data_IF_960597406568
#
_entry.id   IF_960597406568
#
_cell.length_a   1.000
_cell.length_b   1.000
_cell.length_c   1.000
_cell.angle_alpha   90.00
_cell.angle_beta   90.00
_cell.angle_gamma   90.00
#
_symmetry.space_group_name_H-M   'P 1'
#
loop_
_entity.id
_entity.type
_entity.pdbx_description
1 polymer ?
#
# COMPACT_ATOMS: atom_id res chain seq x y z
N UNK A 1 13.06 -4.02 5.62
CA UNK A 1 11.66 -4.48 6.02
C UNK A 1 11.08 -3.47 5.22
N UNK A 2 9.71 -3.80 4.90
CA UNK A 2 8.54 -3.12 4.21
C UNK A 2 7.16 -2.89 4.89
N UNK A 3 6.75 -1.72 5.31
CA UNK A 3 5.85 -2.03 6.40
C UNK A 3 4.87 -0.98 5.49
N UNK A 4 3.67 -1.35 5.56
CA UNK A 4 2.25 -0.62 4.81
C UNK A 4 1.17 -1.10 5.65
N UNK A 5 0.68 0.38 5.61
CA UNK A 5 -0.59 0.54 6.82
C UNK A 5 -1.52 1.58 5.33
N UNK A 6 -3.02 1.54 5.45
CA UNK A 6 -3.89 2.06 5.00
C UNK A 6 -4.32 3.31 5.94
N UNK A 7 -3.92 3.40 7.72
CA UNK A 7 -3.88 4.19 8.54
C UNK A 7 -2.57 4.66 8.82
N UNK A 8 -2.24 6.02 8.84
CA UNK A 8 -0.27 6.47 9.07
C UNK A 8 -0.30 6.28 10.18
N UNK A 9 -0.98 6.14 10.98
CA UNK A 9 -1.00 6.41 12.61
C UNK A 9 -0.20 4.76 12.63
N UNK A 10 -1.07 4.07 12.46
CA UNK A 10 -0.46 2.33 12.93
C UNK A 10 0.96 2.26 12.69
N UNK A 11 1.87 3.39 12.03
CA UNK A 11 3.33 3.20 11.30
C UNK A 11 4.01 3.25 12.99
N UNK A 12 2.79 3.89 13.92
CA UNK A 12 4.01 4.35 15.29
C UNK A 12 3.98 6.14 15.03
N UNK A 13 4.21 6.35 16.30
CA UNK A 13 4.97 7.59 16.15
C UNK A 13 6.40 7.77 16.77
N UNK A 14 7.57 8.90 16.71
CA UNK A 14 8.40 8.97 16.78
C UNK A 14 9.61 7.77 16.43
N UNK A 15 10.76 7.19 17.21
CA UNK A 15 11.79 6.54 16.71
C UNK A 15 11.62 5.65 15.79
N UNK A 16 10.78 5.00 16.08
CA UNK A 16 10.36 3.86 14.69
C UNK A 16 10.23 4.50 13.38
N UNK A 17 9.24 5.90 12.90
CA UNK A 17 9.34 6.08 12.13
C UNK A 17 10.75 6.49 11.40
N UNK A 18 11.70 6.76 12.27
CA UNK A 18 13.07 7.55 11.79
C UNK A 18 13.71 6.50 11.37
N UNK A 19 13.71 5.17 12.32
CA UNK A 19 14.28 3.75 11.28
C UNK A 19 13.92 3.18 9.82
N UNK A 20 12.57 4.25 9.96
CA UNK A 20 12.22 4.05 7.92
C UNK A 20 13.06 4.65 7.19
N UNK A 21 13.89 4.43 6.34
CA UNK A 21 14.89 5.07 5.21
C UNK A 21 13.77 5.19 3.93
N UNK A 22 13.41 5.03 3.52
CA UNK A 22 12.81 5.31 2.40
C UNK A 22 11.23 4.75 2.71
N UNK A 23 9.95 6.19 2.41
CA UNK A 23 9.11 6.49 2.83
C UNK A 23 7.87 6.73 1.83
N UNK A 24 7.12 5.88 1.53
CA UNK A 24 5.84 6.11 0.67
C UNK A 24 4.58 7.20 1.01
N UNK A 25 4.21 8.20 0.26
CA UNK A 25 2.81 8.41 1.12
C UNK A 25 1.65 8.54 -0.01
N UNK A 26 0.74 8.10 -0.08
CA UNK A 26 0.02 8.34 -1.30
C UNK A 26 -1.47 9.40 -0.96
N UNK A 27 -2.32 9.45 -1.40
CA UNK A 27 -3.53 9.92 -1.50
C UNK A 27 -3.72 10.24 0.10
N UNK A 28 -4.50 10.88 0.70
CA UNK A 28 -4.91 10.37 1.42
C UNK A 28 -6.44 10.79 2.23
N UNK A 29 -7.17 10.73 3.15
CA UNK A 29 -8.63 11.27 3.41
C UNK A 29 -8.09 12.22 4.32
N UNK A 30 -8.74 13.43 5.14
CA UNK A 30 -8.45 14.78 5.49
C UNK A 30 -8.23 14.38 7.22
N UNK A 31 -8.44 13.68 7.53
CA UNK A 31 -8.21 13.24 9.19
C UNK A 31 -6.68 12.21 9.33
N UNK A 32 -6.17 11.90 7.71
CA UNK A 32 -4.96 11.27 8.09
C UNK A 32 -3.82 12.14 7.10
N UNK A 33 -4.20 13.37 7.14
CA UNK A 33 -3.62 14.24 6.35
C UNK A 33 -2.46 14.68 7.30
N UNK A 34 -2.14 15.21 8.35
CA UNK A 34 -1.40 15.16 9.16
C UNK A 34 -0.24 13.95 9.92
N UNK A 35 -1.09 13.23 10.08
CA UNK A 35 -0.21 12.10 10.31
C UNK A 35 0.33 11.48 9.38
N UNK A 36 0.52 11.82 7.76
CA UNK A 36 1.00 11.01 6.53
C UNK A 36 2.52 12.46 6.66
N UNK A 37 2.11 13.47 6.69
CA UNK A 37 3.27 14.75 6.84
C UNK A 37 3.94 14.28 7.52
N UNK A 38 3.41 13.54 8.86
CA UNK A 38 4.70 13.67 10.04
C UNK A 38 5.42 12.44 9.42
N UNK A 39 4.76 10.80 8.87
CA UNK A 39 5.53 10.07 8.57
C UNK A 39 6.17 10.28 7.29
N UNK A 40 5.69 11.27 6.08
CA UNK A 40 6.92 11.83 5.25
C UNK A 40 8.07 12.45 5.87
N UNK A 41 8.07 13.08 7.39
CA UNK A 41 9.11 14.20 7.95
C UNK A 41 8.82 15.46 7.17
N UNK A 42 7.84 15.80 6.70
CA UNK A 42 7.70 17.30 6.14
C UNK A 42 6.45 18.26 7.47
N UNK A 43 6.86 19.28 7.21
CA UNK A 43 5.95 20.13 7.78
C UNK A 43 4.26 20.46 7.74
N UNK A 44 3.30 20.52 8.71
CA UNK A 44 2.18 20.42 8.38
C UNK A 44 1.59 21.77 8.33
N UNK A 45 2.02 22.06 6.93
CA UNK A 45 1.20 23.24 6.25
C UNK A 45 0.03 23.25 4.80
N UNK A 46 -0.85 24.60 4.93
CA UNK A 46 -1.92 24.26 3.91
C UNK A 46 -1.41 23.49 3.19
N UNK A 47 -0.03 23.85 2.19
CA UNK A 47 0.20 23.79 0.97
C UNK A 47 0.54 22.19 0.80
N UNK A 48 1.15 22.22 1.95
CA UNK A 48 1.27 20.39 2.05
C UNK A 48 0.05 19.32 2.22
N UNK A 49 -0.69 19.77 2.59
CA UNK A 49 -1.92 19.10 2.83
C UNK A 49 -2.79 19.25 1.68
N UNK A 50 -2.73 20.00 0.85
CA UNK A 50 -3.08 20.11 -0.68
C UNK A 50 -2.29 19.40 -1.24
N UNK A 51 -0.84 19.06 -0.95
CA UNK A 51 -0.57 18.39 -2.19
C UNK A 51 -0.84 17.04 -2.00
N UNK A 52 -0.94 16.56 -0.83
CA UNK A 52 -1.50 15.28 -0.33
C UNK A 52 -2.57 15.28 -1.17
N UNK A 53 -3.68 15.98 -0.90
CA UNK A 53 -5.00 15.49 -0.97
C UNK A 53 -5.17 15.81 -2.51
N UNK A 54 -4.64 16.23 -3.20
CA UNK A 54 -4.37 16.42 -4.63
C UNK A 54 -3.27 15.32 -5.67
N UNK A 55 -3.02 14.26 -4.93
CA UNK A 55 -2.34 12.95 -5.38
C UNK A 55 -3.52 12.25 -6.11
N UNK A 56 -2.95 11.74 -7.06
CA UNK A 56 -3.99 10.93 -8.16
C UNK A 56 -3.79 9.24 -8.13
N UNK A 57 -4.84 8.44 -8.28
CA UNK A 57 -4.52 6.99 -8.70
C UNK A 57 -3.07 6.77 -8.81
N UNK A 58 -2.44 5.83 -7.62
CA UNK A 58 -1.00 5.62 -8.05
C UNK A 58 0.17 6.56 -7.82
N UNK A 59 -0.29 8.06 -7.64
CA UNK A 59 0.82 8.85 -7.09
C UNK A 59 0.81 9.00 -5.70
N UNK A 60 2.30 9.04 -5.40
CA UNK A 60 2.55 9.12 -3.96
C UNK A 60 3.62 10.76 -3.83
N UNK A 61 3.71 10.74 -2.75
CA UNK A 61 5.42 11.17 -2.37
C UNK A 61 5.86 10.36 -1.90
N UNK A 62 7.06 10.48 -2.10
CA UNK A 62 8.25 9.67 -1.81
C UNK A 62 9.79 10.21 -1.10
N UNK A 63 10.19 9.99 -0.04
CA UNK A 63 11.24 10.49 1.04
C UNK A 63 11.89 9.45 0.48
N UNK A 64 13.43 10.11 0.27
CA UNK A 64 14.67 8.48 0.47
C UNK A 64 15.48 9.37 1.53
N UNK A 65 16.24 8.30 2.13
CA UNK A 65 16.77 7.60 2.97
C UNK A 65 17.98 9.30 3.23
N UNK A 66 17.81 10.18 2.50
CA UNK A 66 18.86 11.40 2.47
C UNK A 66 17.66 12.66 2.96
N UNK A 67 16.75 12.34 3.40
CA UNK A 67 15.26 13.08 3.46
C UNK A 67 14.95 13.89 2.53
N UNK A 68 15.03 13.81 1.03
CA UNK A 68 14.54 14.68 -0.38
C UNK A 68 13.27 13.73 -0.58
N UNK A 69 12.27 14.79 -0.86
CA UNK A 69 10.75 14.37 -1.46
C UNK A 69 10.73 15.02 -2.61
N UNK A 70 10.32 13.80 -2.98
CA UNK A 70 9.65 13.94 -4.63
C UNK A 70 8.38 13.16 -4.88
N UNK A 71 7.47 13.62 -5.61
CA UNK A 71 6.19 13.14 -6.59
C UNK A 71 6.51 12.24 -7.08
N UNK A 72 6.04 10.65 -7.40
CA UNK A 72 6.43 9.16 -7.69
C UNK A 72 5.18 9.01 -9.04
N UNK A 73 5.26 8.31 -10.05
CA UNK A 73 4.05 7.54 -10.16
C UNK A 73 4.11 6.41 -10.32
N UNK A 74 3.58 5.29 -9.47
CA UNK A 74 3.46 4.13 -9.39
C UNK A 74 2.29 3.17 -10.83
N UNK A 75 2.77 3.15 -11.43
CA UNK A 75 2.07 2.00 -12.25
C UNK A 75 1.37 1.22 -11.84
N UNK A 76 0.39 0.27 -12.34
CA UNK A 76 -0.27 -0.80 -12.48
C UNK A 76 0.53 -1.97 -12.72
N UNK A 77 0.75 -2.73 -11.94
CA UNK A 77 1.37 -4.46 -12.79
C UNK A 77 1.21 -4.49 -14.54
N UNK A 78 2.84 -4.67 -14.80
CA UNK A 78 2.34 -4.74 -16.37
C UNK A 78 1.89 -6.42 -16.26
N UNK A 79 2.19 -6.97 -15.68
CA UNK A 79 2.09 -8.60 -16.10
C UNK A 79 0.87 -8.95 -15.47
N UNK A 80 -0.30 -9.39 -16.30
CA UNK A 80 -1.57 -9.93 -15.50
C UNK A 80 -1.42 -10.64 -14.76
N UNK A 81 -0.64 -11.66 -14.32
CA UNK A 81 -1.04 -12.77 -13.28
C UNK A 81 -0.68 -12.07 -12.13
N UNK A 82 0.09 -10.49 -11.84
CA UNK A 82 0.48 -10.06 -10.92
C UNK A 82 -0.66 -8.89 -10.42
N UNK A 83 -1.36 -8.50 -11.08
CA UNK A 83 -2.64 -7.76 -11.27
C UNK A 83 -3.66 -8.77 -10.64
N UNK A 84 -3.65 -10.11 -11.00
CA UNK A 84 -4.66 -10.76 -10.49
C UNK A 84 -4.53 -11.38 -8.94
N UNK A 85 -3.22 -11.65 -9.15
CA UNK A 85 -2.98 -11.95 -7.23
C UNK A 85 -2.81 -10.30 -6.75
N UNK A 86 -2.93 -9.40 -6.79
CA UNK A 86 -2.98 -8.48 -6.00
C UNK A 86 -4.71 -8.11 -6.04
N UNK A 87 -5.84 -8.40 -6.55
CA UNK A 87 -7.16 -8.07 -6.39
C UNK A 87 -7.65 -8.52 -5.27
N UNK A 88 -7.86 -7.69 -4.32
CA UNK A 88 -8.59 -8.23 -3.24
C UNK A 88 -10.22 -7.59 -3.10
N UNK A 89 -10.46 -7.42 -4.14
CA UNK A 89 -12.20 -7.60 -4.05
C UNK A 89 -12.52 -8.78 -3.68
N UNK A 90 -13.33 -8.85 -2.78
CA UNK A 90 -13.98 -9.58 -2.38
C UNK A 90 -15.40 -10.47 -3.80
N UNK A 91 -14.98 -11.54 -4.32
CA UNK A 91 -15.55 -12.08 -5.26
C UNK A 91 -16.99 -12.48 -3.76
N UNK A 92 -18.08 -12.39 -4.43
CA UNK A 92 -19.75 -12.61 -3.86
C UNK A 92 -19.46 -14.40 -4.40
N UNK A 93 -19.15 -14.82 -3.47
CA UNK A 93 -18.90 -16.32 -3.27
C UNK A 93 -20.72 -16.62 -2.80
N UNK A 94 -21.19 -17.61 -3.58
CA UNK A 94 -22.88 -17.62 -2.67
C UNK A 94 -22.93 -17.84 -1.62
N UNK A 95 -24.86 -17.90 -1.51
CA UNK A 95 -24.91 -17.95 -0.22
C UNK A 95 -24.96 -19.21 0.71
N UNK A 96 -24.25 -18.76 1.27
CA UNK A 96 -24.21 -20.13 2.91
C UNK A 96 -25.43 -20.77 2.83
N UNK A 97 -25.91 -21.80 2.58
CA UNK A 97 -27.50 -22.58 2.72
C UNK A 97 -27.58 -22.32 4.54
N UNK A 98 -28.46 -21.36 4.87
CA UNK A 98 -28.35 -21.46 6.02
C UNK A 98 -28.24 -22.81 7.21
N UNK A 99 -28.03 -22.72 8.32
CA UNK A 99 -27.50 -24.10 8.68
C UNK A 99 -28.87 -24.45 9.71
N UNK A 100 -29.70 -25.78 9.63
CA UNK A 100 -31.10 -26.10 9.55
C UNK A 100 -30.94 -26.12 11.32
N UNK A 101 -31.65 -25.83 11.77
CA UNK A 101 -32.54 -25.28 12.68
C UNK A 101 -32.53 -26.54 13.92
N UNK A 102 -32.20 -27.97 13.43
CA UNK A 102 -32.37 -29.38 13.72
C UNK A 102 -31.18 -30.57 14.60
N UNK A 103 -29.88 -29.45 14.76
CA UNK A 103 -28.88 -30.48 15.39
C UNK A 103 -27.92 -29.56 16.40
N UNK A 104 -28.58 -29.22 17.79
CA UNK A 104 -27.94 -28.99 18.83
C UNK A 104 -28.28 -30.16 19.56
N UNK A 105 -27.54 -31.16 20.08
CA UNK A 105 -27.23 -31.98 21.21
C UNK A 105 -25.88 -31.80 21.46
N UNK A 106 -25.50 -31.33 22.56
CA UNK A 106 -24.78 -31.00 23.40
C UNK A 106 -24.18 -32.17 24.07
N UNK A 107 -22.63 -32.38 23.26
CA UNK A 107 -21.87 -33.52 23.76
C UNK A 107 -20.30 -32.95 23.25
N UNK A 108 -19.47 -33.37 24.31
CA UNK A 108 -18.21 -33.04 24.13
C UNK A 108 -17.08 -31.47 23.86
N UNK A 109 -16.97 -31.44 25.34
CA UNK A 109 -15.79 -30.94 25.16
C UNK A 109 -14.21 -31.75 24.82
N UNK A 110 -13.64 -31.67 23.92
CA UNK A 110 -12.74 -32.49 24.21
C UNK A 110 -11.69 -31.86 22.60
N UNK A 111 -10.63 -31.66 22.67
CA UNK A 111 -9.19 -31.56 21.94
C UNK A 111 -8.93 -30.61 20.45
N UNK A 112 -8.11 -30.78 20.77
CA UNK A 112 -6.81 -29.78 19.74
C UNK A 112 -7.12 -28.82 18.16
N UNK A 113 -6.40 -27.74 18.16
CA UNK A 113 -6.48 -27.14 16.66
C UNK A 113 -5.19 -27.91 15.99
N UNK A 114 -5.71 -28.98 14.92
CA UNK A 114 -5.56 -29.21 14.20
C UNK A 114 -4.78 -28.12 13.17
N UNK A 115 -3.54 -27.38 13.06
CA UNK A 115 -2.98 -26.44 12.29
C UNK A 115 -2.42 -27.23 11.17
N UNK A 116 -2.92 -28.04 10.72
CA UNK A 116 -2.69 -29.02 9.18
C UNK A 116 -2.67 -27.56 8.20
N UNK A 117 -1.71 -26.69 8.25
CA UNK A 117 -1.70 -25.77 7.17
C UNK A 117 -1.44 -26.71 5.75
N UNK A 118 -2.45 -26.10 4.50
CA UNK A 118 -1.88 -26.50 3.51
C UNK A 118 -0.77 -26.13 2.61
N UNK A 119 0.18 -27.06 3.30
CA UNK A 119 1.13 -27.64 2.16
C UNK A 119 1.46 -26.43 0.65
N UNK A 120 2.75 -26.28 0.94
CA UNK A 120 3.57 -24.67 0.03
C UNK A 120 3.90 -25.86 -1.55
N UNK A 121 2.55 -26.47 -2.27
CA UNK A 121 2.58 -26.84 -3.27
C UNK A 121 1.99 -25.85 -4.41
N UNK A 122 1.74 -24.49 -4.00
CA UNK A 122 0.94 -23.92 -4.57
C UNK A 122 1.77 -22.88 -5.43
N UNK A 123 3.09 -22.82 -5.02
CA UNK A 123 3.83 -21.85 -6.16
C UNK A 123 4.42 -22.74 -7.10
N UNK A 124 3.73 -22.76 -8.07
CA UNK A 124 4.06 -22.57 -9.86
C UNK A 124 5.34 -21.91 -9.92
N UNK A 125 6.01 -22.64 -10.69
CA UNK A 125 7.51 -22.26 -11.64
C UNK A 125 7.14 -20.96 -11.71
N UNK A 126 7.97 -20.07 -10.89
CA UNK A 126 8.89 -18.37 -10.97
C UNK A 126 9.45 -18.54 -12.46
N UNK A 127 9.32 -18.45 -13.06
CA UNK A 127 9.48 -18.24 -14.86
C UNK A 127 9.10 -17.56 -15.97
N UNK A 128 8.22 -16.90 -16.06
CA UNK A 128 7.48 -15.84 -16.80
C UNK A 128 8.61 -15.12 -17.60
N UNK A 129 8.97 -15.56 -18.70
CA UNK A 129 9.54 -13.74 -19.29
C UNK A 129 9.06 -12.56 -19.09
N UNK A 130 9.77 -11.81 -18.01
CA UNK A 130 9.30 -10.12 -18.22
C UNK A 130 9.36 -9.76 -20.09
N UNK A 131 8.20 -9.44 -20.29
CA UNK A 131 7.88 -8.57 -21.37
C UNK A 131 8.67 -7.13 -21.11
N UNK A 132 9.92 -7.03 -21.54
CA UNK A 132 11.31 -5.78 -21.39
C UNK A 132 10.12 -4.42 -22.01
N UNK A 133 9.14 -4.91 -23.52
CA UNK A 133 8.59 -3.71 -24.45
C UNK A 133 7.64 -3.44 -23.71
N UNK A 134 6.39 -3.93 -22.99
CA UNK A 134 6.03 -3.80 -22.42
C UNK A 134 5.67 -2.59 -20.84
N UNK A 135 7.25 -3.05 -20.24
CA UNK A 135 7.50 -2.35 -19.27
C UNK A 135 8.30 -0.80 -20.10
N UNK A 136 8.92 -0.75 -20.70
CA UNK A 136 9.35 0.59 -21.10
C UNK A 136 8.02 1.18 -21.58
N UNK A 137 7.13 0.65 -22.49
CA UNK A 137 6.00 1.26 -22.58
C UNK A 137 5.24 2.06 -21.79
N UNK A 138 4.76 1.23 -20.79
CA UNK A 138 4.70 1.76 -19.26
C UNK A 138 5.20 3.15 -18.87
N UNK A 139 6.66 3.01 -18.55
CA UNK A 139 7.22 3.74 -18.18
C UNK A 139 7.40 5.55 -19.35
N UNK A 140 7.53 5.15 -20.45
CA UNK A 140 7.38 5.95 -21.27
C UNK A 140 6.21 7.25 -21.02
N UNK A 141 5.00 6.23 -21.19
CA UNK A 141 3.35 6.52 -20.42
C UNK A 141 3.62 7.39 -19.08
N UNK A 142 4.03 7.21 -18.14
CA UNK A 142 4.29 7.40 -16.89
C UNK A 142 5.27 9.15 -17.34
N UNK A 143 6.25 9.14 -17.75
CA UNK A 143 7.07 10.26 -18.13
C UNK A 143 6.22 11.66 -18.70
N UNK A 144 5.58 11.50 -19.38
CA UNK A 144 4.36 12.37 -19.98
C UNK A 144 3.59 12.75 -18.88
N UNK A 145 3.63 12.66 -17.90
CA UNK A 145 2.23 13.11 -16.82
C UNK A 145 2.93 14.03 -16.01
N UNK A 146 4.01 13.76 -15.60
CA UNK A 146 4.80 14.95 -14.72
C UNK A 146 4.87 16.14 -15.05
N UNK A 147 4.01 17.13 -14.13
CA UNK A 147 4.16 18.51 -14.10
C UNK A 147 4.05 18.98 -12.52
N UNK A 148 5.04 20.10 -11.69
CA UNK A 148 4.55 20.91 -10.98
C UNK A 148 5.62 20.42 -9.80
N UNK A 149 6.92 21.31 -9.48
CA UNK A 149 7.73 20.83 -8.56
C UNK A 149 7.07 20.82 -6.98
N UNK A 150 7.29 19.88 -6.68
CA UNK A 150 6.97 19.26 -5.21
C UNK A 150 8.17 20.30 -4.18
N UNK A 151 8.97 20.51 -4.42
CA UNK A 151 10.19 20.95 -3.42
C UNK A 151 9.88 22.45 -2.75
N UNK A 152 8.68 23.24 -2.90
CA UNK A 152 8.55 24.26 -2.93
C UNK A 152 7.27 24.48 -1.09
N UNK A 153 6.40 23.18 -1.81
CA UNK A 153 5.43 23.15 -0.89
C UNK A 153 5.56 22.05 0.24
N UNK A 154 6.91 21.28 0.04
CA UNK A 154 7.10 20.51 1.20
C UNK A 154 8.73 21.01 2.15
N UNK A 155 9.03 22.53 1.95
CA UNK A 155 10.61 22.08 2.26
C UNK A 155 10.25 22.16 4.27
N UNK A 156 10.96 21.06 4.78
CA UNK A 156 11.34 21.28 5.98
C UNK A 156 12.49 22.07 6.59
N UNK A 157 11.93 22.38 7.96
CA UNK A 157 12.74 23.20 8.29
C UNK A 157 13.99 22.53 9.07
N UNK A 158 14.95 22.42 8.78
CA UNK A 158 15.92 21.67 9.35
C UNK A 158 16.02 22.36 11.00
N UNK A 159 16.01 21.89 11.86
CA UNK A 159 16.18 22.09 13.22
C UNK A 159 17.34 21.18 14.15
#
# INVERSE_FOLDING_TARGET
MWLASQHPADLGHGELVDLLGPRFVFRQAPGAVAPSLRVLGADHTSDAADVIAGLGTGECLYRDARGRIGRLQVTPPVLDHVAATLDTTPTTTQPHPAPDPTTVTAAGIADQPDVSAPRAEQYGPVGERIDVEAVNAARARARRRRATPVSRALASTTS
#
